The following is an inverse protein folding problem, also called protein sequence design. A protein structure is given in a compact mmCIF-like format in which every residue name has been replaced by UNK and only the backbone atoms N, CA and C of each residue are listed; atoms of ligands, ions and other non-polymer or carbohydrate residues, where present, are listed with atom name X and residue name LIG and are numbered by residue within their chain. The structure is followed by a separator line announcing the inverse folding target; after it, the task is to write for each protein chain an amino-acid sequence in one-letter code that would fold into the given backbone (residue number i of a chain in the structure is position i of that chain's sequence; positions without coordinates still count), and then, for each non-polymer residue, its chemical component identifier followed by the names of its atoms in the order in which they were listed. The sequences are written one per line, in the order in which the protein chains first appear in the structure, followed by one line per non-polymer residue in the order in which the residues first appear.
data_IF_021225645690
#
_entry.id   IF_021225645690
#
_cell.length_a   1.000
_cell.length_b   1.000
_cell.length_c   1.000
_cell.angle_alpha   90.00
_cell.angle_beta   90.00
_cell.angle_gamma   90.00
#
_symmetry.space_group_name_H-M   'P 1'
#
loop_
_entity.id
_entity.type
_entity.pdbx_description
1 polymer ?
#
# COMPACT_ATOMS: atom_id res chain seq x y z
N UNK A 1 18.43 -13.52 -13.91
CA UNK A 1 19.38 -12.32 -13.83
C UNK A 1 18.54 -11.18 -13.95
N UNK A 2 18.43 -10.13 -12.92
CA UNK A 2 18.14 -8.60 -12.50
C UNK A 2 18.75 -8.32 -14.08
N UNK A 3 17.89 -7.09 -14.40
CA UNK A 3 18.82 -6.39 -15.58
C UNK A 3 19.10 -5.11 -15.11
N UNK A 4 19.12 -4.53 -14.21
CA UNK A 4 19.41 -3.24 -13.31
C UNK A 4 20.26 -4.27 -12.19
N UNK A 5 21.59 -3.67 -12.61
CA UNK A 5 22.80 -4.09 -11.76
C UNK A 5 22.78 -3.86 -10.42
N UNK A 6 22.55 -2.68 -10.18
CA UNK A 6 22.58 -2.38 -8.70
C UNK A 6 21.14 -2.94 -7.44
N UNK A 7 20.21 -3.99 -8.09
CA UNK A 7 19.46 -4.75 -7.34
C UNK A 7 20.28 -5.95 -7.09
N UNK A 8 21.75 -6.23 -7.02
CA UNK A 8 22.60 -7.05 -6.87
C UNK A 8 23.08 -6.43 -5.00
N UNK A 9 22.72 -5.29 -4.97
CA UNK A 9 23.11 -4.29 -3.48
C UNK A 9 22.21 -4.90 -2.50
N UNK A 10 20.77 -5.24 -3.07
CA UNK A 10 19.65 -5.96 -2.01
C UNK A 10 20.26 -7.32 -1.55
N UNK A 11 21.41 -8.18 -1.84
CA UNK A 11 22.23 -9.04 -0.86
C UNK A 11 23.90 -8.62 -0.19
N UNK A 12 23.71 -7.41 -0.59
CA UNK A 12 24.93 -6.60 0.34
C UNK A 12 25.17 -7.50 1.58
N UNK A 13 26.49 -7.61 2.07
CA UNK A 13 26.68 -8.00 3.85
C UNK A 13 26.10 -6.39 4.15
N UNK A 14 26.77 -5.29 3.43
CA UNK A 14 26.94 -4.43 4.28
C UNK A 14 25.69 -3.21 4.31
N UNK A 15 24.87 -3.07 5.71
CA UNK A 15 23.59 -2.81 5.71
C UNK A 15 23.44 -0.96 5.08
N UNK A 16 24.36 -0.19 5.45
CA UNK A 16 24.26 0.80 4.54
C UNK A 16 24.08 0.75 2.92
N UNK A 17 24.82 -0.46 2.34
CA UNK A 17 24.50 -0.48 0.69
C UNK A 17 23.42 -1.18 0.83
N UNK A 18 23.15 -2.09 1.04
CA UNK A 18 21.90 -2.59 1.04
C UNK A 18 20.52 -2.02 1.22
N UNK A 19 20.34 -0.77 2.31
CA UNK A 19 19.04 0.03 2.25
C UNK A 19 19.53 1.36 1.48
N UNK A 20 20.20 1.90 0.88
CA UNK A 20 20.74 2.84 -0.20
C UNK A 20 20.03 2.20 -1.48
N UNK A 21 20.32 0.72 -1.59
CA UNK A 21 19.92 0.33 -3.01
C UNK A 21 17.98 0.45 -2.61
N UNK A 22 17.71 -0.04 -1.66
CA UNK A 22 16.19 -0.61 -1.00
C UNK A 22 15.72 1.32 -1.55
N UNK A 23 16.11 1.99 -0.77
CA UNK A 23 15.73 3.47 -1.61
C UNK A 23 15.86 3.94 -2.89
N UNK A 24 16.85 3.78 -3.41
CA UNK A 24 16.96 3.76 -4.82
C UNK A 24 15.90 3.17 -5.50
N UNK A 25 15.88 1.73 -5.49
CA UNK A 25 14.37 1.16 -5.80
C UNK A 25 13.51 1.78 -5.74
N UNK A 26 12.80 2.45 -4.75
CA UNK A 26 11.48 3.13 -4.55
C UNK A 26 11.36 4.31 -5.43
N UNK A 27 12.57 5.24 -5.13
CA UNK A 27 12.60 6.51 -6.51
C UNK A 27 12.52 6.25 -7.84
N UNK A 28 13.14 5.58 -7.98
CA UNK A 28 13.35 4.80 -9.57
C UNK A 28 11.70 4.38 -10.32
N UNK A 29 10.99 3.33 -9.24
CA UNK A 29 9.54 2.87 -9.41
C UNK A 29 8.39 3.88 -8.79
N UNK A 30 8.96 5.17 -8.59
CA UNK A 30 8.11 6.19 -8.44
C UNK A 30 8.05 7.49 -10.31
N UNK A 31 9.18 7.28 -9.89
CA UNK A 31 9.60 8.34 -11.14
C UNK A 31 9.63 7.83 -12.65
N UNK A 32 10.41 6.62 -12.76
CA UNK A 32 9.84 5.92 -14.45
C UNK A 32 10.24 4.42 -13.79
N UNK A 33 8.78 4.01 -13.31
CA UNK A 33 8.56 2.25 -13.16
C UNK A 33 8.96 1.47 -14.53
N UNK A 34 9.37 2.07 -15.91
CA UNK A 34 9.52 1.86 -16.73
C UNK A 34 11.00 0.90 -16.59
N UNK A 35 11.53 1.39 -16.17
CA UNK A 35 13.08 1.34 -16.33
C UNK A 35 13.16 0.13 -15.14
N UNK A 36 12.03 -0.36 -14.11
CA UNK A 36 12.25 -1.56 -13.41
C UNK A 36 11.09 -2.17 -13.36
N UNK A 37 10.73 -2.58 -14.40
CA UNK A 37 9.29 -3.17 -14.85
C UNK A 37 10.06 -4.56 -15.12
N UNK A 38 11.18 -4.36 -15.90
CA UNK A 38 11.68 -6.00 -16.39
C UNK A 38 12.39 -6.35 -15.79
N UNK A 39 12.56 -6.53 -14.37
CA UNK A 39 12.83 -7.11 -13.08
C UNK A 39 11.92 -7.27 -12.07
N UNK A 40 10.46 -6.59 -12.78
CA UNK A 40 9.35 -7.27 -11.64
C UNK A 40 9.18 -8.81 -10.84
N UNK A 41 9.72 -9.72 -11.36
CA UNK A 41 9.65 -10.70 -11.04
C UNK A 41 10.61 -11.36 -9.84
N UNK A 42 11.68 -10.64 -9.91
CA UNK A 42 13.00 -9.83 -8.92
C UNK A 42 11.73 -9.55 -7.63
N UNK A 43 11.22 -8.10 -7.37
CA UNK A 43 10.52 -7.70 -6.39
C UNK A 43 9.34 -8.74 -5.76
N UNK A 44 8.92 -9.96 -6.81
CA UNK A 44 7.98 -10.98 -6.03
C UNK A 44 8.95 -11.92 -5.35
N UNK A 45 9.83 -12.44 -5.74
CA UNK A 45 10.35 -12.78 -4.85
C UNK A 45 10.91 -12.46 -3.22
N UNK A 46 11.38 -11.11 -3.50
CA UNK A 46 11.37 -10.37 -2.69
C UNK A 46 10.00 -10.28 -0.82
N UNK A 47 8.86 -10.97 -1.84
CA UNK A 47 7.91 -10.71 -0.85
C UNK A 47 7.79 -11.80 0.42
N UNK A 48 9.07 -12.72 -0.22
CA UNK A 48 9.58 -14.14 1.00
C UNK A 48 10.73 -13.48 1.67
N UNK A 49 11.12 -12.35 1.50
CA UNK A 49 12.62 -11.88 2.29
C UNK A 49 12.28 -12.09 3.75
N UNK A 50 13.08 -12.79 4.33
CA UNK A 50 13.13 -12.27 5.80
C UNK A 50 13.58 -11.04 6.73
N UNK A 51 14.05 -10.42 5.76
CA UNK A 51 14.80 -9.02 6.50
C UNK A 51 13.29 -8.15 6.14
N UNK A 52 12.63 -7.47 6.58
CA UNK A 52 11.28 -7.09 6.60
C UNK A 52 11.47 -5.33 5.26
N UNK A 53 12.60 -4.92 5.81
CA UNK A 53 12.64 -4.00 4.92
C UNK A 53 12.74 -4.11 3.31
N UNK A 54 13.62 -4.73 3.34
CA UNK A 54 13.53 -5.74 2.09
C UNK A 54 12.27 -5.96 1.48
N UNK A 55 11.03 -6.79 2.69
CA UNK A 55 10.05 -7.22 1.62
C UNK A 55 9.12 -5.98 1.77
N UNK A 56 9.14 -4.65 2.43
CA UNK A 56 8.34 -3.93 2.60
C UNK A 56 8.49 -2.52 1.10
N UNK A 57 9.99 -2.69 0.94
CA UNK A 57 10.35 -2.33 -0.47
C UNK A 57 9.74 -2.70 -1.70
N UNK A 58 9.94 -4.38 -1.92
CA UNK A 58 9.39 -4.66 -2.90
C UNK A 58 7.72 -4.63 -2.80
N UNK A 59 7.18 -4.48 -1.46
CA UNK A 59 5.84 -4.39 -1.98
C UNK A 59 5.38 -2.80 -2.45
N UNK A 60 6.36 -1.85 -1.65
CA UNK A 60 5.92 -0.75 -2.25
C UNK A 60 6.59 -0.50 -3.94
N UNK A 61 7.33 -1.19 -4.06
CA UNK A 61 7.82 -1.16 -5.61
C UNK A 61 6.73 -1.45 -7.00
N UNK A 62 6.32 -2.76 -6.08
CA UNK A 62 5.10 -3.99 -6.93
C UNK A 62 3.67 -2.75 -7.11
N UNK A 63 3.55 -2.13 -5.96
CA UNK A 63 2.36 -1.15 -5.96
C UNK A 63 2.83 0.40 -7.39
N UNK A 64 3.85 0.68 -7.26
CA UNK A 64 4.04 1.41 -8.29
C UNK A 64 4.45 1.08 -10.14
N UNK A 65 5.33 -0.07 -10.18
CA UNK A 65 5.38 -0.82 -11.36
C UNK A 65 3.32 -0.93 -11.84
N UNK A 66 2.43 -1.20 -10.85
CA UNK A 66 1.51 -0.77 -11.06
C UNK A 66 1.07 -0.31 -12.81
N UNK A 67 1.75 1.08 -12.84
CA UNK A 67 1.02 1.92 -13.70
C UNK A 67 1.49 1.53 -15.31
N UNK A 68 2.98 0.22 -15.20
CA UNK A 68 3.03 0.07 -16.74
C UNK A 68 2.87 -1.45 -16.74
N UNK A 69 2.10 -1.68 -15.72
CA UNK A 69 1.59 -3.18 -15.92
C UNK A 69 0.90 -3.96 -17.16
N UNK A 70 1.52 -3.80 -18.48
CA UNK A 70 0.80 -4.42 -19.00
C UNK A 70 0.76 -5.90 -19.45
N UNK A 71 1.20 -6.84 -18.86
CA UNK A 71 1.64 -8.12 -18.63
C UNK A 71 0.34 -8.34 -17.45
N UNK A 72 -0.13 -7.79 -16.89
CA UNK A 72 -1.23 -7.98 -15.52
C UNK A 72 -0.16 -8.61 -14.72
N UNK A 73 0.89 -8.40 -14.45
CA UNK A 73 1.59 -9.26 -13.79
C UNK A 73 0.77 -9.57 -12.03
N UNK A 74 0.12 -8.07 -11.57
CA UNK A 74 0.18 -7.59 -10.48
C UNK A 74 -1.25 -8.58 -10.01
N UNK A 75 -2.11 -9.29 -11.05
CA UNK A 75 -3.17 -9.75 -10.89
C UNK A 75 -3.30 -10.58 -10.01
N UNK A 76 -1.80 -11.54 -10.14
CA UNK A 76 -1.58 -12.80 -9.60
C UNK A 76 -1.26 -12.68 -8.38
N UNK A 77 -1.23 -11.29 -7.89
CA UNK A 77 -0.22 -10.92 -6.48
C UNK A 77 -1.29 -10.52 -5.55
N UNK A 78 -2.76 -10.21 -5.67
CA UNK A 78 -3.51 -9.66 -5.35
C UNK A 78 -4.40 -10.70 -3.63
N UNK A 79 -4.13 -11.59 -3.95
CA UNK A 79 -4.45 -12.19 -3.10
C UNK A 79 -3.45 -12.42 -1.83
N UNK A 80 -1.78 -12.15 -2.36
CA UNK A 80 -0.91 -12.27 -1.49
C UNK A 80 -1.01 -10.98 -0.96
N UNK A 81 -1.52 -10.02 -1.56
CA UNK A 81 -1.69 -8.48 -1.00
C UNK A 81 -2.57 -8.10 0.25
N UNK A 82 -3.52 -8.79 -0.41
CA UNK A 82 -4.53 -8.88 0.61
C UNK A 82 -4.28 -9.69 2.18
N UNK A 83 -3.69 -10.84 2.01
CA UNK A 83 -3.04 -11.71 3.28
C UNK A 83 -2.17 -10.83 4.48
N UNK A 84 -1.52 -9.97 3.14
CA UNK A 84 -0.53 -8.78 3.76
C UNK A 84 -0.97 -7.80 4.93
N UNK A 85 -2.46 -7.15 4.94
CA UNK A 85 -3.50 -6.78 5.51
C UNK A 85 -3.88 -7.31 6.84
N UNK A 86 -3.72 -8.35 6.70
CA UNK A 86 -4.02 -9.32 8.27
C UNK A 86 -2.67 -10.43 8.58
N UNK A 87 -1.49 -9.69 8.42
CA UNK A 87 -0.69 -10.37 8.70
C UNK A 87 -0.02 -10.50 10.36
N UNK A 88 -0.66 -9.68 11.59
CA UNK A 88 -0.56 -8.90 12.79
C UNK A 88 0.53 -8.01 12.63
N UNK A 89 1.33 -7.82 11.39
CA UNK A 89 2.22 -6.74 11.26
C UNK A 89 2.15 -5.52 10.55
N UNK A 90 2.04 -4.34 11.48
CA UNK A 90 1.13 -2.52 11.11
C UNK A 90 2.35 -2.51 9.87
N UNK A 91 3.42 -2.82 9.95
CA UNK A 91 4.63 -1.78 9.04
C UNK A 91 4.07 -2.83 7.68
N UNK A 92 3.79 -3.85 8.16
CA UNK A 92 3.78 -4.68 6.34
C UNK A 92 2.30 -4.25 6.11
N UNK A 93 1.18 -4.21 6.64
CA UNK A 93 -0.15 -3.38 6.33
C UNK A 93 0.02 -2.06 5.72
N UNK A 94 0.67 -1.39 6.40
CA UNK A 94 0.71 0.01 6.20
C UNK A 94 1.45 0.25 4.30
N UNK A 95 2.59 -0.65 4.49
CA UNK A 95 2.98 -0.72 3.06
C UNK A 95 2.13 -1.16 1.74
N UNK A 96 1.29 -2.65 2.50
CA UNK A 96 0.81 -3.13 1.35
C UNK A 96 -0.97 -1.89 1.15
N UNK A 97 -1.32 -1.10 2.09
CA UNK A 97 -2.39 -0.08 1.84
C UNK A 97 -1.86 0.66 0.46
N UNK A 98 -0.53 1.18 0.91
CA UNK A 98 -0.01 2.25 0.37
C UNK A 98 0.05 1.50 -1.10
N UNK A 99 0.67 0.05 -1.62
CA UNK A 99 0.67 -0.43 -2.57
C UNK A 99 -0.67 -0.75 -3.42
N UNK A 100 -1.52 -1.13 -3.07
CA UNK A 100 -3.14 -0.74 -2.97
C UNK A 100 -3.69 0.83 -3.56
N UNK A 101 -2.99 1.68 -2.41
CA UNK A 101 -3.51 3.00 -3.32
C UNK A 101 -2.93 3.14 -4.89
N UNK A 102 -1.64 2.55 -5.05
CA UNK A 102 -1.50 3.01 -6.23
C UNK A 102 -1.95 2.25 -7.44
N UNK A 103 -2.03 0.62 -7.52
CA UNK A 103 -2.50 0.26 -7.98
C UNK A 103 -4.57 0.31 -8.14
N UNK A 104 -5.16 1.03 -7.19
CA UNK A 104 -6.29 1.55 -7.52
C UNK A 104 -5.96 2.39 -8.55
N UNK A 105 -4.98 3.71 -8.33
CA UNK A 105 -5.16 4.45 -9.42
C UNK A 105 -4.57 4.60 -10.74
N UNK A 106 -3.96 3.27 -11.08
CA UNK A 106 -2.85 2.90 -12.01
C UNK A 106 -4.10 1.91 -12.91
N UNK A 107 -4.64 1.16 -12.12
CA UNK A 107 -5.71 0.01 -12.41
C UNK A 107 -7.51 0.32 -11.94
N UNK A 108 -8.41 0.69 -12.61
CA UNK A 108 -9.40 1.11 -11.85
C UNK A 108 -10.14 0.21 -11.92
N UNK A 109 -10.24 -0.93 -12.33
CA UNK A 109 -11.13 -2.51 -12.97
C UNK A 109 -10.85 -2.69 -11.17
N UNK A 110 -9.19 -2.62 -10.12
CA UNK A 110 -9.56 -3.26 -8.85
C UNK A 110 -10.27 -2.11 -8.18
N UNK A 111 -10.33 -0.95 -7.63
CA UNK A 111 -11.09 0.07 -7.08
C UNK A 111 -11.63 -0.52 -6.03
N UNK A 112 -12.76 -1.42 -6.95
CA UNK A 112 -13.85 -1.67 -5.82
C UNK A 112 -13.89 -2.94 -5.03
N UNK A 113 -12.37 -3.83 -5.10
CA UNK A 113 -12.40 -4.62 -4.68
C UNK A 113 -10.92 -4.12 -3.42
N UNK A 114 -10.27 -3.32 -3.88
CA UNK A 114 -9.33 -2.44 -2.96
C UNK A 114 -10.12 -1.93 -1.87
N UNK A 115 -10.84 -1.36 -2.27
CA UNK A 115 -11.43 -0.47 -1.33
C UNK A 115 -12.18 -0.94 -0.04
N UNK A 116 -13.19 -2.39 -0.50
CA UNK A 116 -13.40 -3.29 0.40
C UNK A 116 -12.65 -3.69 1.02
N UNK A 117 -11.47 -4.14 0.59
CA UNK A 117 -10.25 -4.93 1.41
C UNK A 117 -9.77 -4.31 2.64
N UNK A 118 -9.27 -3.05 2.18
CA UNK A 118 -8.48 -2.00 3.06
C UNK A 118 -9.39 -1.08 4.02
N UNK A 119 -10.54 -1.16 4.05
CA UNK A 119 -11.45 -1.03 5.40
C UNK A 119 -12.24 -2.02 6.11
N UNK A 120 -11.29 -3.29 6.14
CA UNK A 120 -11.08 -4.90 7.17
C UNK A 120 -10.38 -4.54 7.89
N UNK A 121 -9.35 -3.82 7.50
CA UNK A 121 -8.14 -3.39 8.55
C UNK A 121 -8.81 -2.96 9.72
N UNK A 122 -10.03 -2.41 9.78
CA UNK A 122 -10.55 -2.20 11.42
C UNK A 122 -11.23 -3.31 12.31
N UNK A 123 -11.09 -4.76 11.60
CA UNK A 123 -11.54 -5.84 11.93
C UNK A 123 -10.21 -6.76 12.39
N UNK A 124 -9.27 -6.48 12.03
CA UNK A 124 -7.94 -6.94 12.05
C UNK A 124 -6.93 -6.71 13.31
N UNK A 125 -6.15 -7.85 13.52
CA UNK A 125 -5.33 -7.85 14.99
C UNK A 125 -3.61 -7.32 14.53
N UNK A 126 -3.34 -6.35 15.40
CA UNK A 126 -2.06 -5.64 15.28
C UNK A 126 -1.35 -6.35 16.49
N UNK A 127 0.07 -6.07 16.85
CA UNK A 127 0.84 -6.10 18.38
C UNK A 127 0.11 -5.11 18.64
N UNK A 128 -0.40 -4.18 18.70
CA UNK A 128 -1.63 -3.22 19.68
C UNK A 128 -2.50 -2.32 19.42
N UNK A 129 -3.77 -2.16 19.79
CA UNK A 129 -4.55 -1.32 19.60
C UNK A 129 -4.49 -0.01 18.60
N UNK A 130 -2.90 0.32 19.48
CA UNK A 130 -2.29 1.71 18.58
C UNK A 130 -1.71 1.02 17.10
N UNK A 131 -1.16 0.22 17.30
CA UNK A 131 -0.87 -0.61 15.45
C UNK A 131 -1.97 -0.47 14.66
N UNK A 132 -2.69 -0.85 15.13
CA UNK A 132 -3.91 -0.57 14.16
C UNK A 132 -4.50 0.57 14.18
N UNK A 133 -4.75 1.38 15.09
CA UNK A 133 -5.45 2.98 14.65
C UNK A 133 -3.86 3.29 13.50
N UNK A 134 -2.97 3.24 13.77
CA UNK A 134 -2.21 4.03 13.05
C UNK A 134 -2.19 3.16 11.28
N UNK A 135 -2.52 1.98 11.03
CA UNK A 135 -2.80 1.49 9.85
C UNK A 135 -4.21 2.06 9.49
N UNK A 136 -5.01 2.68 10.06
CA UNK A 136 -6.62 2.65 10.03
C UNK A 136 -5.93 4.50 9.40
N UNK A 137 -5.22 5.08 9.73
CA UNK A 137 -4.67 6.34 9.50
C UNK A 137 -4.11 6.16 7.99
N UNK A 138 -3.63 5.49 7.66
CA UNK A 138 -3.21 4.97 6.10
C UNK A 138 -4.08 4.58 5.32
N UNK A 139 -5.51 3.71 5.84
CA UNK A 139 -6.37 3.22 5.31
C UNK A 139 -7.59 4.80 4.77
N UNK A 140 -7.64 5.84 5.83
CA UNK A 140 -8.04 7.02 5.90
C UNK A 140 -7.67 7.66 4.78
N UNK A 141 -6.17 7.79 4.64
CA UNK A 141 -4.90 8.80 3.62
C UNK A 141 -5.53 8.09 2.44
N UNK A 142 -5.26 6.75 1.95
CA UNK A 142 -5.61 6.13 0.66
C UNK A 142 -6.66 5.89 0.52
N UNK A 143 -8.17 6.09 0.90
CA UNK A 143 -9.42 6.26 0.41
C UNK A 143 -9.11 8.31 0.06
N UNK A 144 -8.99 8.68 0.78
CA UNK A 144 -8.78 10.34 0.78
C UNK A 144 -8.48 10.93 -1.44
N UNK A 145 -7.45 9.76 -1.75
CA UNK A 145 -7.15 10.26 -3.12
C UNK A 145 -8.37 10.26 -3.83
N UNK A 146 -9.26 9.38 -3.52
CA UNK A 146 -10.84 8.67 -4.33
C UNK A 146 -11.75 9.15 -4.26
N UNK A 147 -12.12 10.50 -3.92
CA UNK A 147 -13.23 11.16 -3.50
C UNK A 147 -14.27 11.44 -4.23
N UNK A 148 -13.93 11.00 -5.37
CA UNK A 148 -15.11 11.22 -6.55
C UNK A 148 -15.49 9.80 -6.59
N UNK A 149 -14.77 8.82 -6.55
CA UNK A 149 -15.30 7.38 -6.33
C UNK A 149 -15.68 6.69 -5.04
N UNK A 150 -15.72 7.63 -3.99
CA UNK A 150 -16.25 7.00 -2.75
C UNK A 150 -17.46 7.86 -2.06
N UNK A 151 -17.53 8.97 -2.75
CA UNK A 151 -18.49 10.13 -2.27
C UNK A 151 -19.79 9.10 -1.92
N UNK A 152 -20.59 8.31 -2.54
CA UNK A 152 -21.53 7.76 -2.46
C UNK A 152 -21.60 6.43 -2.53
N UNK A 153 -20.36 6.31 -1.38
CA UNK A 153 -20.18 4.56 -1.13
C UNK A 153 -20.56 4.31 0.56
N UNK A 154 -21.58 3.75 0.38
CA UNK A 154 -22.32 4.06 2.22
C UNK A 154 -21.39 2.88 2.69
N UNK A 155 -20.50 1.79 2.70
CA UNK A 155 -19.47 1.07 3.58
C UNK A 155 -18.67 1.75 3.31
N UNK A 156 -17.77 3.00 2.85
CA UNK A 156 -16.83 3.74 3.06
C UNK A 156 -17.05 4.59 3.93
N UNK A 157 -18.31 5.78 3.94
CA UNK A 157 -18.78 6.68 4.71
C UNK A 157 -19.12 5.94 5.96
N UNK A 158 -19.95 5.08 6.16
CA UNK A 158 -19.94 4.49 7.42
C UNK A 158 -18.35 3.66 8.39
N UNK A 159 -17.19 3.41 7.25
CA UNK A 159 -16.18 3.45 7.65
C UNK A 159 -15.82 4.98 8.58
N UNK A 160 -15.80 5.46 7.56
CA UNK A 160 -15.26 6.47 8.32
C UNK A 160 -16.08 7.61 9.22
N UNK A 161 -17.61 7.60 9.21
CA UNK A 161 -18.04 8.07 10.57
C UNK A 161 -17.48 7.10 11.73
N UNK A 162 -17.23 5.91 11.74
CA UNK A 162 -16.57 5.07 12.72
C UNK A 162 -14.87 5.29 13.24
N UNK A 163 -14.25 6.24 12.42
CA UNK A 163 -13.00 7.06 12.64
C UNK A 163 -13.11 8.27 12.90
N UNK A 164 -14.18 8.55 13.20
CA UNK A 164 -14.60 10.17 13.46
C UNK A 164 -14.41 9.87 15.36
N UNK A 165 -14.74 8.91 15.58
CA UNK A 165 -14.63 8.68 16.98
C UNK A 165 -13.00 7.87 17.78
N UNK A 166 -12.20 7.40 16.43
CA UNK A 166 -11.07 6.80 16.53
C UNK A 166 -10.14 7.78 17.75
N UNK A 167 -9.42 6.68 18.56
CA UNK A 167 -9.20 6.83 19.86
C UNK A 167 -7.87 7.76 19.33
N UNK A 168 -6.58 7.55 18.39
CA UNK A 168 -5.65 8.49 17.80
C UNK A 168 -6.13 9.53 17.13
N UNK A 169 -5.83 10.90 17.90
CA UNK A 169 -6.41 12.12 17.22
C UNK A 169 -6.15 12.43 15.63
N UNK A 170 -4.76 11.88 15.59
CA UNK A 170 -4.56 12.03 13.78
C UNK A 170 -5.73 11.82 12.89
N UNK A 171 -5.87 10.21 13.23
CA UNK A 171 -6.55 9.43 12.79
C UNK A 171 -8.56 10.31 12.69
N UNK A 172 -9.09 10.02 13.68
CA UNK A 172 -9.81 11.03 13.91
C UNK A 172 -10.06 12.40 13.25
N UNK A 173 -9.11 13.19 13.07
CA UNK A 173 -8.91 14.38 12.27
C UNK A 173 -9.16 14.24 10.82
N UNK A 174 -8.04 12.97 10.39
CA UNK A 174 -8.71 13.05 8.63
C UNK A 174 -9.99 12.13 8.12
N UNK A 175 -10.71 11.49 9.21
CA UNK A 175 -11.80 10.77 9.11
C UNK A 175 -13.19 12.45 8.66
N UNK A 176 -12.95 13.08 9.73
CA UNK A 176 -13.60 14.12 9.73
C UNK A 176 -13.60 15.19 8.32
N UNK A 177 -12.09 15.38 8.22
CA UNK A 177 -11.78 16.57 7.17
C UNK A 177 -11.98 15.60 5.77
N UNK A 178 -12.09 14.13 5.40
CA UNK A 178 -12.29 13.55 4.87
C UNK A 178 -13.94 13.73 4.34
N UNK A 179 -14.76 13.23 5.42
CA UNK A 179 -16.41 13.19 5.20
C UNK A 179 -16.83 14.52 4.85
N UNK A 180 -16.16 15.97 5.37
CA UNK A 180 -16.42 17.06 5.02
C UNK A 180 -16.26 17.45 3.37
N UNK A 181 -15.08 16.88 3.13
CA UNK A 181 -14.84 17.17 1.45
C UNK A 181 -16.02 16.28 0.49
N UNK A 182 -16.31 15.30 1.02
CA UNK A 182 -17.22 14.37 0.34
C UNK A 182 -18.32 15.04 0.25
N UNK A 183 -18.62 15.96 1.24
CA UNK A 183 -19.90 16.28 1.73
C UNK A 183 -20.09 17.33 0.06
N UNK A 184 -18.98 18.27 0.09
CA UNK A 184 -18.52 18.84 -0.95
C UNK A 184 -18.97 18.85 -2.63
N UNK A 185 -18.65 17.03 -2.64
CA UNK A 185 -18.73 16.83 -3.86
C UNK A 185 -20.28 16.04 -3.90
N UNK A 186 -21.04 16.43 -3.70
CA UNK A 186 -22.52 16.45 -3.36
C UNK A 186 -23.01 17.75 -4.57
#
# INVERSE_FOLDING_TARGET
MVKNVFLNDFCAKTAKVKYASTKKAIAISKEDPGELYPDFDFFVELLNNENQIIKWTAIQVIGNLSKVDKKKKVDKLLPRLINFLNCGKMITANNTILAFSEIALNNPKYQEMIFKEIIKVEHYNYDTPECRNVALGKVVSALGKFKDKIKDRKDILEFLERQTNNTRVSVKKRAIELLEKLKQYK
#
